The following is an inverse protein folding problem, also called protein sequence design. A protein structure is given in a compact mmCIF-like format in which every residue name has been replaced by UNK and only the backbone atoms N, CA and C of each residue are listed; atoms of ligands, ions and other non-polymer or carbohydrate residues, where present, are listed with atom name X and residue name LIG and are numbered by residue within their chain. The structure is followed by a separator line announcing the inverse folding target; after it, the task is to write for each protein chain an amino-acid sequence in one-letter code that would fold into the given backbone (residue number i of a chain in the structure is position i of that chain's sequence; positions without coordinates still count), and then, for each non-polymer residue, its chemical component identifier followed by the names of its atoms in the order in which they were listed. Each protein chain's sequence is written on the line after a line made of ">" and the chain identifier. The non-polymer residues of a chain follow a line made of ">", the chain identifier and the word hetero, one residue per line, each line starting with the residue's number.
data_IF_476353364349
#
_entry.id   IF_476353364349
#
_cell.length_a   1.000
_cell.length_b   1.000
_cell.length_c   1.000
_cell.angle_alpha   90.00
_cell.angle_beta   90.00
_cell.angle_gamma   90.00
#
_symmetry.space_group_name_H-M   'P 1'
#
loop_
_entity.id
_entity.type
_entity.pdbx_description
1 polymer ?
#
# COMPACT_ATOMS: atom_id res chain seq x y z
N UNK A 1 9.16 9.33 11.76
CA UNK A 1 10.05 8.83 10.93
C UNK A 1 9.73 7.51 10.57
N UNK A 2 9.93 6.82 9.73
CA UNK A 2 9.75 5.32 9.08
C UNK A 2 10.70 4.65 9.53
N UNK A 3 10.28 3.81 10.52
CA UNK A 3 11.60 2.43 10.93
C UNK A 3 11.34 1.18 10.75
N UNK A 4 9.98 0.66 9.89
CA UNK A 4 10.07 -0.37 9.50
C UNK A 4 9.19 -0.37 8.30
N UNK A 5 8.97 -1.57 7.59
CA UNK A 5 8.55 -1.97 6.78
C UNK A 5 8.02 -3.12 6.36
N UNK A 6 6.45 -3.18 7.05
CA UNK A 6 5.97 -5.07 6.79
C UNK A 6 5.46 -5.47 5.28
N UNK A 7 5.03 -4.79 4.86
CA UNK A 7 4.61 -4.79 3.38
C UNK A 7 4.61 -3.70 2.06
N UNK A 8 4.19 -3.91 1.27
CA UNK A 8 3.60 -2.84 0.38
C UNK A 8 2.61 -1.93 0.93
N UNK A 9 1.99 -2.12 1.66
CA UNK A 9 0.70 -0.98 2.13
C UNK A 9 0.78 -1.21 4.02
N UNK A 10 2.08 -1.21 4.48
CA UNK A 10 1.98 -1.18 6.03
C UNK A 10 3.33 -1.37 6.57
N UNK A 11 3.43 -0.36 7.34
CA UNK A 11 4.79 0.42 7.89
C UNK A 11 4.68 1.12 8.96
N UNK A 12 5.81 0.74 10.10
CA UNK A 12 6.06 1.23 11.31
C UNK A 12 6.64 2.80 11.31
N UNK A 13 5.77 3.42 12.01
CA UNK A 13 5.96 5.16 11.97
C UNK A 13 6.44 5.17 13.70
N UNK A 14 7.53 6.01 13.72
CA UNK A 14 7.89 6.83 15.41
C UNK A 14 6.51 7.88 15.44
N UNK A 15 5.75 7.76 16.28
CA UNK A 15 4.74 8.61 16.47
C UNK A 15 4.64 8.91 18.36
N UNK A 16 4.77 10.15 18.44
CA UNK A 16 5.27 10.52 20.07
C UNK A 16 5.93 9.07 20.80
N UNK A 17 7.32 9.10 20.16
CA UNK A 17 8.21 8.38 21.00
C UNK A 17 7.81 6.88 20.70
N UNK A 18 6.74 6.23 20.15
CA UNK A 18 6.20 4.92 20.13
C UNK A 18 6.51 4.58 18.35
N UNK A 19 6.66 3.23 18.45
CA UNK A 19 6.57 2.76 16.81
C UNK A 19 5.15 2.00 17.05
N UNK A 20 4.68 2.82 16.06
CA UNK A 20 3.21 2.33 15.57
C UNK A 20 2.87 1.53 13.75
N UNK A 21 2.32 0.37 13.98
CA UNK A 21 1.88 0.15 13.10
C UNK A 21 0.62 0.72 12.14
N UNK A 22 1.30 1.40 10.79
CA UNK A 22 0.43 2.13 10.19
C UNK A 22 -0.18 0.98 8.74
N UNK A 23 -1.58 1.56 8.29
CA UNK A 23 -2.20 0.74 7.06
C UNK A 23 -1.94 1.58 5.95
N UNK A 24 -1.80 2.06 4.77
CA UNK A 24 -2.02 2.56 4.24
C UNK A 24 -3.21 2.35 3.54
N UNK A 25 -3.96 3.54 3.67
CA UNK A 25 -5.28 3.67 2.96
C UNK A 25 -5.42 3.50 1.79
N UNK A 26 -6.73 3.53 1.51
CA UNK A 26 -7.89 2.46 -0.24
C UNK A 26 -7.03 1.61 -1.34
N UNK A 27 -5.56 1.16 -0.37
CA UNK A 27 -5.10 0.44 -1.16
C UNK A 27 -4.74 -1.29 -0.67
N UNK A 28 -4.70 -1.82 -1.89
CA UNK A 28 -4.11 -3.33 -1.42
C UNK A 28 -3.13 -4.02 -1.44
N UNK A 29 -1.73 -3.74 -1.36
CA UNK A 29 -0.65 -4.76 -1.44
C UNK A 29 -1.07 -6.37 -2.16
N UNK A 30 0.07 -6.80 -2.66
CA UNK A 30 0.49 -8.26 -2.32
C UNK A 30 0.99 -8.37 -1.29
N UNK A 31 0.50 -9.41 -0.39
CA UNK A 31 1.48 -9.81 0.78
C UNK A 31 2.90 -10.91 0.24
N UNK A 32 3.70 -11.01 1.56
CA UNK A 32 4.74 -11.51 0.77
C UNK A 32 4.70 -12.65 0.32
N UNK A 33 4.09 -13.44 0.76
CA UNK A 33 3.91 -14.85 -0.14
C UNK A 33 3.67 -14.81 -1.42
N UNK A 34 2.71 -13.56 -2.16
CA UNK A 34 2.17 -13.57 -3.17
C UNK A 34 3.40 -13.01 -4.14
N UNK A 35 2.72 -13.65 -5.65
CA UNK A 35 3.96 -12.92 -6.54
C UNK A 35 3.74 -11.27 -6.32
N UNK A 36 4.86 -10.28 -6.73
CA UNK A 36 5.09 -9.16 -6.22
C UNK A 36 5.50 -8.99 -5.28
N UNK A 37 4.76 -9.80 -4.19
CA UNK A 37 4.90 -9.20 -2.30
C UNK A 37 5.96 -8.27 -2.00
N UNK A 38 7.27 -9.39 -2.61
CA UNK A 38 8.69 -8.60 -1.92
C UNK A 38 8.70 -7.35 -2.99
N UNK A 39 8.28 -7.52 -4.00
CA UNK A 39 8.45 -5.89 -5.31
C UNK A 39 7.74 -4.83 -4.58
N UNK A 40 6.55 -5.25 -4.14
CA UNK A 40 5.42 -4.40 -3.51
C UNK A 40 6.44 -3.67 -2.11
N UNK A 41 6.95 -4.51 -1.50
CA UNK A 41 6.93 -4.25 0.12
C UNK A 41 8.92 -3.35 -0.40
N UNK A 42 9.52 -3.80 -1.62
CA UNK A 42 10.91 -2.69 -1.95
C UNK A 42 10.72 -1.49 -2.44
N UNK A 43 9.15 -1.90 -3.03
CA UNK A 43 9.08 -0.38 -3.72
C UNK A 43 8.45 0.92 -2.65
N UNK A 44 7.60 0.32 -1.40
CA UNK A 44 7.25 1.14 -0.15
C UNK A 44 8.46 1.48 0.59
N UNK A 45 9.62 0.57 0.67
CA UNK A 45 11.04 0.99 1.27
C UNK A 45 11.17 2.10 0.22
N UNK A 46 11.84 1.94 -0.74
CA UNK A 46 12.44 3.23 -1.09
C UNK A 46 11.21 4.35 -1.63
N UNK A 47 10.16 4.55 -1.27
CA UNK A 47 10.02 5.41 -1.16
C UNK A 47 10.24 6.56 0.22
N UNK A 48 9.83 5.77 1.12
CA UNK A 48 9.83 5.96 2.78
C UNK A 48 10.97 5.83 3.75
N UNK A 49 11.87 4.94 3.13
CA UNK A 49 12.69 4.22 4.27
C UNK A 49 13.26 5.32 5.03
N UNK A 50 13.51 5.31 6.47
CA UNK A 50 14.13 6.28 7.27
C UNK A 50 13.60 7.77 6.96
N UNK A 51 12.74 8.43 6.45
CA UNK A 51 11.99 9.32 6.18
C UNK A 51 11.12 10.18 7.07
N UNK A 52 11.07 11.15 7.47
CA UNK A 52 9.73 12.18 8.15
C UNK A 52 8.82 12.26 7.04
N UNK A 53 7.73 11.51 7.43
CA UNK A 53 6.54 11.69 6.73
C UNK A 53 5.53 12.26 7.28
N UNK A 54 4.35 12.54 6.28
CA UNK A 54 3.25 13.12 6.92
C UNK A 54 1.95 12.12 7.09
N UNK A 55 1.53 11.34 8.08
CA UNK A 55 0.75 10.40 8.82
C UNK A 55 -1.20 11.47 8.43
N UNK A 56 -1.84 10.82 7.96
CA UNK A 56 -3.60 11.73 8.06
C UNK A 56 -4.00 10.61 7.99
N UNK A 57 -5.10 10.54 9.31
CA UNK A 57 -5.97 9.20 9.39
C UNK A 57 -7.11 10.00 10.26
N UNK A 58 -8.02 9.02 10.29
CA UNK A 58 -9.66 9.44 10.80
C UNK A 58 -10.00 8.45 11.49
N UNK A 59 -9.94 7.21 11.27
CA UNK A 59 -9.92 5.75 11.48
C UNK A 59 -9.14 5.11 12.12
N UNK A 60 -9.29 4.10 13.03
CA UNK A 60 -8.52 2.62 13.00
C UNK A 60 -9.40 1.42 12.57
N UNK A 61 -8.35 0.70 12.11
CA UNK A 61 -8.83 -0.71 11.82
C UNK A 61 -9.45 -1.43 12.48
N UNK A 62 -10.01 -2.93 12.75
CA UNK A 62 -10.12 -3.27 13.07
C UNK A 62 -9.06 -4.41 14.28
N UNK A 63 -7.83 -3.88 14.13
CA UNK A 63 -6.49 -4.50 14.52
C UNK A 63 -5.78 -3.25 15.60
N UNK A 64 -6.44 -2.07 15.47
CA UNK A 64 -5.99 -0.83 16.38
C UNK A 64 -4.69 0.06 15.13
N UNK A 65 -4.61 -0.66 13.72
CA UNK A 65 -4.02 0.34 13.05
C UNK A 65 -4.50 1.69 12.52
N UNK A 66 -3.81 2.99 12.51
CA UNK A 66 -4.14 4.25 12.16
C UNK A 66 -4.39 3.34 9.91
N UNK A 67 -5.17 3.38 9.61
CA UNK A 67 -5.41 4.08 8.33
C UNK A 67 -5.46 4.96 7.52
N UNK A 68 -4.35 5.31 6.83
CA UNK A 68 -3.75 6.67 6.99
C UNK A 68 -3.43 6.93 5.32
N UNK A 69 -3.08 8.02 4.88
CA UNK A 69 -2.50 8.65 3.80
C UNK A 69 -0.92 8.96 4.22
N UNK A 70 -0.39 8.78 3.40
CA UNK A 70 1.27 9.19 3.50
C UNK A 70 1.55 10.24 2.10
N UNK A 71 2.35 11.02 3.29
CA UNK A 71 2.98 12.02 2.10
C UNK A 71 4.36 12.30 2.59
N UNK A 72 5.44 11.94 1.61
CA UNK A 72 6.67 11.95 1.75
C UNK A 72 7.32 13.27 0.67
N UNK A 73 7.81 14.34 1.25
CA UNK A 73 7.99 14.96 -0.02
C UNK A 73 7.55 15.58 -1.23
N UNK A 74 6.01 15.75 -0.71
CA UNK A 74 4.95 16.37 -1.55
C UNK A 74 4.38 15.11 -2.49
N UNK A 75 4.78 13.85 -2.08
CA UNK A 75 4.44 12.73 -3.00
C UNK A 75 3.42 11.65 -2.02
N UNK A 76 2.66 11.68 -2.50
CA UNK A 76 1.01 10.41 -2.34
C UNK A 76 1.55 9.13 -2.08
N UNK A 77 1.95 8.62 -1.37
CA UNK A 77 2.95 7.52 -0.63
C UNK A 77 1.67 5.97 -1.69
N UNK A 78 0.75 6.83 -0.98
CA UNK A 78 -0.77 5.73 -1.79
C UNK A 78 -0.85 5.51 -3.15
N UNK A 79 -0.60 6.66 -3.38
CA UNK A 79 -1.47 6.90 -5.06
C UNK A 79 0.00 6.24 -5.85
N UNK A 80 1.46 6.52 -5.41
CA UNK A 80 2.70 6.03 -5.98
C UNK A 80 2.67 4.40 -6.38
N UNK A 81 2.08 3.55 -4.73
CA UNK A 81 2.42 2.45 -5.08
C UNK A 81 1.29 1.76 -6.13
N UNK A 82 0.18 2.42 -6.43
CA UNK A 82 -1.08 2.38 -7.19
C UNK A 82 -0.04 2.72 -8.77
N UNK A 83 0.49 3.70 -8.54
CA UNK A 83 1.05 4.18 -10.43
C UNK A 83 2.07 3.34 -10.57
N UNK A 84 2.74 2.63 -9.52
CA UNK A 84 3.93 1.60 -9.71
C UNK A 84 3.65 0.48 -10.47
N UNK A 85 2.55 0.08 -10.13
CA UNK A 85 2.13 -0.81 -9.90
C UNK A 85 2.16 -2.03 -8.73
N UNK A 86 2.15 -1.90 -7.83
CA UNK A 86 2.96 -2.46 -6.87
C UNK A 86 1.19 -2.59 -5.85
N UNK A 87 0.44 -1.96 -5.79
CA UNK A 87 -0.98 -2.43 -4.91
C UNK A 87 -1.61 -2.44 -6.08
N UNK A 88 -3.08 -2.87 -5.21
CA UNK A 88 -4.28 -2.87 -6.05
C UNK A 88 -5.16 -1.46 -5.61
N UNK A 89 -6.09 -0.74 -6.26
CA UNK A 89 -7.22 -0.39 -5.69
C UNK A 89 -7.89 -0.94 -4.60
N UNK A 90 -7.88 -0.52 -3.44
CA UNK A 90 -8.87 -1.81 -2.54
C UNK A 90 -10.30 -1.07 -2.77
N UNK A 91 -11.22 -1.84 -3.76
CA UNK A 91 -12.53 -1.60 -4.09
C UNK A 91 -13.57 -1.09 -3.23
N UNK A 92 -13.52 -1.99 -1.96
CA UNK A 92 -14.61 -1.86 -0.72
C UNK A 92 -13.88 -0.29 -0.17
N UNK A 93 -12.66 -0.12 -0.04
CA UNK A 93 -13.14 1.04 0.92
C UNK A 93 -12.11 2.38 0.12
N UNK A 94 -12.06 2.14 -1.44
CA UNK A 94 -11.53 3.36 -1.77
C UNK A 94 -12.73 4.39 -2.44
N UNK A 95 -12.49 5.50 -2.15
CA UNK A 95 -13.22 6.84 -2.55
C UNK A 95 -12.65 7.79 -3.41
N UNK A 96 -11.58 7.55 -3.45
CA UNK A 96 -10.50 8.90 -4.19
C UNK A 96 -10.65 8.22 -5.37
N UNK A 97 -11.41 9.25 -6.33
CA UNK A 97 -11.29 8.24 -8.13
C UNK A 97 -10.12 8.70 -9.08
N UNK A 98 -9.32 9.60 -8.22
CA UNK A 98 -8.10 9.77 -9.03
C UNK A 98 -7.01 8.01 -8.65
N UNK A 99 -7.24 7.48 -7.87
CA UNK A 99 -6.41 5.94 -7.54
C UNK A 99 -7.15 4.86 -8.81
N UNK A 100 -8.39 5.15 -8.79
CA UNK A 100 -8.75 3.95 -10.33
C UNK A 100 -7.87 4.49 -11.52
N UNK A 101 -8.02 5.59 -12.17
CA UNK A 101 -7.21 6.25 -13.05
C UNK A 101 -5.78 5.77 -13.09
N UNK A 102 -5.43 5.78 -12.29
CA UNK A 102 -3.44 5.44 -11.54
C UNK A 102 -3.61 4.33 -11.76
N UNK A 103 -4.62 3.34 -11.27
CA UNK A 103 -4.64 1.73 -11.40
C UNK A 103 -4.65 1.44 -12.74
N UNK A 104 -5.72 2.11 -13.65
CA UNK A 104 -6.04 1.78 -14.99
C UNK A 104 -4.89 2.36 -15.93
N UNK A 105 -4.25 3.28 -15.54
CA UNK A 105 -2.80 3.46 -16.57
C UNK A 105 -1.42 2.55 -16.18
N UNK A 106 -1.43 2.10 -15.09
CA UNK A 106 -0.79 1.01 -14.48
C UNK A 106 -0.92 -0.23 -15.56
N UNK A 107 -2.03 -1.01 -15.25
CA UNK A 107 -2.60 -1.86 -16.23
C UNK A 107 -2.18 -1.80 -17.69
N UNK A 108 -2.70 -0.65 -18.08
CA UNK A 108 -2.62 -0.79 -19.38
C UNK A 108 -0.83 -0.32 -20.03
N UNK A 109 0.09 0.16 -19.53
CA UNK A 109 1.19 -0.34 -19.21
C UNK A 109 2.36 -1.38 -18.83
N UNK A 110 1.12 -2.15 -18.07
CA UNK A 110 1.74 -3.51 -17.83
C UNK A 110 2.80 -3.28 -16.29
N UNK A 111 2.87 -2.57 -15.76
CA UNK A 111 3.67 -1.84 -14.60
C UNK A 111 3.60 -3.24 -13.41
N UNK A 112 4.49 -3.30 -13.10
CA UNK A 112 4.63 -4.19 -11.88
C UNK A 112 4.16 -5.44 -11.83
N UNK A 113 3.03 -5.81 -11.10
CA UNK A 113 2.36 -6.85 -10.94
C UNK A 113 1.56 -7.01 -12.36
N UNK A 114 1.32 -5.90 -13.04
CA UNK A 114 0.09 -6.14 -14.46
C UNK A 114 0.91 -6.68 -15.12
N UNK A 115 2.05 -6.90 -15.31
CA UNK A 115 2.64 -7.99 -16.06
C UNK A 115 2.24 -9.16 -16.33
N UNK A 116 1.56 -9.58 -15.32
CA UNK A 116 0.87 -11.20 -14.90
C UNK A 116 -0.71 -10.60 -16.18
N UNK A 117 -0.70 -11.92 -16.75
CA UNK A 117 -2.04 -11.77 -17.53
C UNK A 117 -3.17 -12.34 -16.64
N UNK A 118 -3.04 -12.68 -15.00
CA UNK A 118 -4.21 -13.13 -14.57
C UNK A 118 -3.28 -12.74 -13.16
N UNK A 119 -3.72 -11.58 -12.87
CA UNK A 119 -3.42 -11.42 -11.61
C UNK A 119 -4.34 -11.61 -10.69
N UNK A 120 -4.13 -11.68 -9.19
CA UNK A 120 -5.19 -12.09 -8.01
C UNK A 120 -4.89 -11.30 -7.37
N UNK A 121 -6.15 -10.47 -6.88
CA UNK A 121 -6.34 -9.80 -6.03
C UNK A 121 -5.96 -10.16 -4.52
N UNK A 122 -5.44 -9.29 -3.84
CA UNK A 122 -4.86 -10.01 -2.24
C UNK A 122 -5.85 -9.51 -1.65
N UNK A 123 -6.99 -9.36 -1.81
CA UNK A 123 -8.29 -10.04 -0.93
C UNK A 123 -9.28 -11.31 -1.50
N UNK A 124 -8.71 -11.41 -2.59
CA UNK A 124 -9.05 -12.92 -3.40
C UNK A 124 -7.74 -14.07 -3.06
N UNK A 125 -6.78 -13.82 -2.60
CA UNK A 125 -5.96 -14.75 -1.92
C UNK A 125 -5.63 -15.06 -1.03
N UNK A 126 -6.32 -14.31 0.26
CA UNK A 126 -6.11 -14.28 1.64
C UNK A 126 -8.00 -14.87 1.84
N UNK A 127 -8.54 -14.64 1.00
CA UNK A 127 -9.79 -15.50 1.26
C UNK A 127 -9.36 -16.97 1.07
N UNK A 128 -8.99 -17.55 0.14
CA UNK A 128 -8.42 -18.09 -0.02
C UNK A 128 -7.95 -19.51 0.84
N UNK A 129 -7.01 -18.62 1.57
CA UNK A 129 -6.00 -18.32 2.15
C UNK A 129 -6.92 -19.64 3.57
N UNK A 130 -7.92 -19.05 3.91
CA UNK A 130 -8.64 -19.51 4.88
C UNK A 130 -9.48 -20.46 5.32
N UNK A 131 -9.90 -21.01 4.45
CA UNK A 131 -10.02 -22.32 4.62
C UNK A 131 -9.85 -23.66 5.09
#
# INVERSE_FOLDING_TARGET
>A
MVTGIVDGDSLYLNIDGGATLVRLAQIDAPEKKMPFGRRSEQSLRELVWKREVTATWRELDRYGRPVAQIIVDGIDVNAAQIERGMAWVYIRYATDPRLRELEADARRAKRGLWVDPNPVAPWVWRKAQTK
#
